data_IF_374532709803
#
_entry.id   IF_374532709803
#
_cell.length_a   1.000
_cell.length_b   1.000
_cell.length_c   1.000
_cell.angle_alpha   90.00
_cell.angle_beta   90.00
_cell.angle_gamma   90.00
#
_symmetry.space_group_name_H-M   'P 1'
#
loop_
_entity.id
_entity.type
_entity.pdbx_description
1 polymer ?
#
# COMPACT_ATOMS: atom_id res chain seq x y z
N UNK A 1 11.21 5.96 26.97
CA UNK A 1 12.12 6.85 26.72
C UNK A 1 11.68 7.92 25.85
N UNK A 2 11.81 9.15 26.20
CA UNK A 2 11.38 10.46 25.93
C UNK A 2 12.28 10.47 24.77
N UNK A 3 11.45 10.78 23.41
CA UNK A 3 12.01 11.10 21.95
C UNK A 3 12.89 12.80 22.28
N UNK A 4 14.21 12.60 21.67
CA UNK A 4 15.10 14.22 22.17
C UNK A 4 15.56 14.29 20.69
N UNK A 5 14.93 15.62 20.41
CA UNK A 5 15.28 16.17 18.93
C UNK A 5 16.11 17.19 18.82
N UNK A 6 17.47 17.19 18.66
CA UNK A 6 18.56 17.73 18.69
C UNK A 6 18.86 19.27 17.61
N UNK A 7 18.87 20.44 17.98
CA UNK A 7 19.17 21.43 17.09
C UNK A 7 20.76 20.81 16.69
N UNK A 8 21.42 20.68 15.46
CA UNK A 8 22.87 20.55 15.08
C UNK A 8 22.82 21.81 14.34
N UNK A 9 24.24 21.46 14.08
CA UNK A 9 24.50 22.75 13.45
C UNK A 9 24.29 22.84 11.74
N UNK A 10 23.73 22.18 11.34
CA UNK A 10 23.44 22.35 9.55
C UNK A 10 21.56 21.54 9.89
N UNK A 11 21.31 21.17 10.84
CA UNK A 11 19.81 20.73 10.80
C UNK A 11 19.28 20.54 12.42
N UNK A 12 18.75 19.45 12.04
CA UNK A 12 18.04 18.45 13.29
C UNK A 12 17.94 16.93 12.91
N UNK A 13 18.42 16.95 14.69
CA UNK A 13 18.40 15.16 14.85
C UNK A 13 17.97 14.71 15.32
N UNK A 14 17.07 13.52 14.95
CA UNK A 14 16.19 12.89 16.23
C UNK A 14 17.20 11.32 16.73
N UNK A 15 17.78 11.49 17.78
CA UNK A 15 18.27 10.54 18.46
C UNK A 15 17.42 9.25 18.39
N UNK A 16 17.73 8.12 18.39
CA UNK A 16 17.02 6.94 18.59
C UNK A 16 16.08 6.70 19.82
N UNK A 17 14.94 6.91 19.17
CA UNK A 17 13.97 7.23 20.45
C UNK A 17 12.74 5.53 19.98
N UNK A 18 12.62 4.99 20.94
CA UNK A 18 11.77 3.67 21.16
C UNK A 18 10.17 4.49 21.15
N UNK A 19 8.83 4.90 20.65
CA UNK A 19 7.53 4.61 20.73
C UNK A 19 6.64 3.28 21.02
N UNK A 20 6.04 2.68 22.41
CA UNK A 20 5.55 1.95 22.82
C UNK A 20 3.74 1.69 22.86
N UNK A 21 2.95 1.44 22.07
CA UNK A 21 1.85 1.27 21.78
C UNK A 21 0.88 0.80 21.49
N UNK A 22 0.06 0.29 22.53
CA UNK A 22 -0.53 -0.98 22.49
C UNK A 22 -0.16 -2.27 22.06
N UNK A 23 1.11 -2.62 22.85
CA UNK A 23 1.65 -4.03 22.77
C UNK A 23 2.64 -3.68 21.67
N UNK A 24 2.20 -2.75 20.67
CA UNK A 24 3.92 -2.34 19.32
C UNK A 24 4.95 -1.82 19.88
N UNK A 25 5.88 -1.41 19.28
CA UNK A 25 6.99 -0.54 18.85
C UNK A 25 7.06 -0.07 18.42
N UNK A 26 7.33 0.76 18.01
CA UNK A 26 8.12 1.93 16.72
C UNK A 26 9.43 2.77 17.59
N UNK A 27 10.49 2.14 16.87
CA UNK A 27 11.94 2.58 17.04
C UNK A 27 12.02 3.66 15.31
N UNK A 28 12.96 4.73 16.34
CA UNK A 28 12.71 5.86 15.04
C UNK A 28 14.07 6.89 15.40
N UNK A 29 14.58 7.13 14.67
CA UNK A 29 16.07 7.78 14.41
C UNK A 29 15.84 8.52 12.83
N UNK A 30 16.59 9.78 13.19
CA UNK A 30 16.88 10.44 11.53
C UNK A 30 17.72 11.70 11.84
N UNK A 31 17.65 12.69 10.82
CA UNK A 31 18.42 13.80 10.55
C UNK A 31 17.43 14.39 9.23
N UNK A 32 17.65 15.57 9.52
CA UNK A 32 16.97 16.63 8.15
C UNK A 32 17.47 18.49 9.03
N UNK A 33 18.41 18.07 7.45
CA UNK A 33 19.36 19.58 7.81
C UNK A 33 19.99 19.66 6.43
N UNK A 34 20.91 21.03 6.23
CA UNK A 34 21.34 21.37 4.82
C UNK A 34 22.13 20.29 4.09
N UNK A 35 23.18 19.42 4.88
CA UNK A 35 23.68 18.12 4.51
C UNK A 35 22.41 16.93 3.59
N UNK A 36 21.75 16.96 4.08
CA UNK A 36 20.74 16.17 3.65
C UNK A 36 19.39 15.54 4.79
N UNK A 37 18.92 14.19 4.37
CA UNK A 37 17.46 13.85 5.12
C UNK A 37 18.34 11.93 5.30
N UNK A 38 17.90 12.17 6.55
CA UNK A 38 18.20 10.48 7.23
C UNK A 38 17.09 10.06 7.94
N UNK A 39 16.31 8.79 7.31
CA UNK A 39 15.49 8.20 8.28
C UNK A 39 15.70 6.69 8.40
N UNK A 40 15.76 6.22 10.00
CA UNK A 40 15.84 4.97 10.23
C UNK A 40 14.03 4.31 10.77
N UNK A 41 13.83 3.31 10.66
CA UNK A 41 12.31 3.17 11.41
C UNK A 41 12.59 1.54 11.30
N UNK A 42 12.08 1.68 12.23
CA UNK A 42 11.77 0.05 13.09
C UNK A 42 10.41 -0.29 13.28
N UNK A 43 9.48 -1.03 12.76
CA UNK A 43 8.15 -1.41 13.61
C UNK A 43 7.88 -2.64 14.04
N UNK A 44 7.44 -2.81 15.25
CA UNK A 44 6.93 -4.18 15.75
C UNK A 44 6.16 -4.13 16.56
N UNK A 45 5.15 -5.33 15.94
CA UNK A 45 3.45 -5.34 15.71
C UNK A 45 3.12 -3.94 15.60
N UNK A 46 3.09 -2.86 15.01
CA UNK A 46 2.42 -1.72 15.17
C UNK A 46 1.35 -1.74 14.84
N UNK A 47 0.27 -1.22 15.40
CA UNK A 47 -0.97 -1.39 15.11
C UNK A 47 -1.38 -0.28 14.28
N UNK A 48 -2.11 -0.56 13.22
CA UNK A 48 -2.56 0.13 11.67
C UNK A 48 -3.33 1.11 12.27
N UNK A 49 -4.58 0.67 13.39
CA UNK A 49 -5.03 2.31 13.43
C UNK A 49 -4.47 2.99 14.01
N UNK A 50 -3.08 2.80 14.21
CA UNK A 50 -2.73 4.59 14.26
C UNK A 50 -2.55 5.13 13.04
N UNK A 51 -2.75 4.88 12.19
CA UNK A 51 -3.12 5.46 10.84
C UNK A 51 -4.25 6.30 10.83
N UNK A 52 -5.42 6.08 11.94
CA UNK A 52 -6.25 7.21 11.75
C UNK A 52 -6.18 7.73 12.66
N UNK A 53 -5.33 8.48 13.46
CA UNK A 53 -4.57 9.76 13.55
C UNK A 53 -4.14 10.62 12.57
N UNK A 54 -4.35 9.91 11.88
CA UNK A 54 -3.47 10.87 10.28
C UNK A 54 -4.59 11.01 9.46
N UNK A 55 -5.60 10.08 9.49
CA UNK A 55 -6.89 9.96 8.74
C UNK A 55 -7.89 9.10 9.13
N UNK A 56 -9.16 9.46 10.10
CA UNK A 56 -10.16 9.16 10.85
C UNK A 56 -10.94 8.23 10.06
N UNK A 57 -11.04 8.40 8.51
CA UNK A 57 -11.66 7.64 7.74
C UNK A 57 -11.34 6.12 7.34
N UNK A 58 -10.25 5.46 7.62
CA UNK A 58 -8.79 5.07 7.34
C UNK A 58 -9.94 3.02 7.72
N UNK A 59 -9.92 3.20 9.52
CA UNK A 59 -10.50 2.11 9.63
C UNK A 59 -9.26 0.71 9.57
N UNK A 60 -8.59 0.76 9.93
CA UNK A 60 -7.96 0.48 9.41
C UNK A 60 -7.25 -0.87 10.61
N UNK A 61 -7.76 -1.54 11.15
CA UNK A 61 -7.03 -3.00 11.42
C UNK A 61 -5.70 -4.01 11.22
N UNK A 62 -5.02 -4.15 12.46
CA UNK A 62 -4.16 -4.90 12.12
C UNK A 62 -2.80 -4.92 12.57
N UNK A 63 -1.44 -5.32 12.10
CA UNK A 63 -0.70 -4.57 12.65
C UNK A 63 0.83 -4.73 11.87
N UNK A 64 2.10 -4.05 11.87
CA UNK A 64 2.94 -4.08 11.02
C UNK A 64 3.93 -3.97 11.70
N UNK A 65 4.95 -5.16 10.70
CA UNK A 65 6.67 -5.12 11.49
C UNK A 65 7.16 -4.72 10.03
N UNK A 66 8.39 -4.47 10.33
CA UNK A 66 9.25 -3.61 9.48
C UNK A 66 10.40 -2.63 9.57
N UNK A 67 11.31 -2.83 8.63
CA UNK A 67 12.42 -1.41 8.33
C UNK A 67 11.89 -0.65 7.55
N UNK A 68 12.15 0.20 7.93
CA UNK A 68 12.83 1.65 6.97
C UNK A 68 13.92 2.30 7.11
N UNK A 69 14.50 1.90 5.83
CA UNK A 69 15.77 3.66 6.05
C UNK A 69 15.58 4.12 4.57
N UNK A 70 16.06 5.09 5.12
CA UNK A 70 16.00 6.23 3.97
C UNK A 70 17.48 7.18 3.68
N UNK A 71 18.03 7.47 2.70
CA UNK A 71 19.00 8.74 3.08
C UNK A 71 18.84 9.28 1.49
N UNK A 72 18.36 10.55 2.04
CA UNK A 72 18.70 11.48 0.60
C UNK A 72 20.11 12.55 1.00
N UNK A 73 21.11 12.26 0.61
CA UNK A 73 22.22 13.38 1.05
C UNK A 73 22.21 14.85 -0.13
N UNK A 74 22.49 16.10 0.25
CA UNK A 74 22.05 17.07 -0.27
C UNK A 74 22.73 16.92 -1.85
N UNK A 75 24.07 16.23 -1.68
CA UNK A 75 24.52 16.30 -3.38
C UNK A 75 25.04 15.13 -3.91
N UNK A 76 23.58 14.00 -2.76
CA UNK A 76 23.77 12.53 -3.71
C UNK A 76 22.20 12.17 -4.43
N UNK A 77 22.41 11.19 -4.46
CA UNK A 77 21.14 10.02 -4.86
C UNK A 77 20.55 9.91 -4.04
N UNK A 78 19.14 9.95 -3.69
CA UNK A 78 18.54 9.07 -2.86
C UNK A 78 18.63 7.84 -2.73
N UNK A 79 18.60 7.34 -1.69
CA UNK A 79 18.75 6.04 -1.49
C UNK A 79 17.49 5.02 -0.31
N UNK A 80 17.34 4.26 -0.63
CA UNK A 80 15.97 3.56 0.69
C UNK A 80 15.79 2.26 0.64
N UNK A 81 15.52 1.67 1.60
CA UNK A 81 14.63 0.55 1.71
C UNK A 81 14.06 0.47 3.00
N UNK A 82 12.58 -0.51 2.04
CA UNK A 82 11.35 -0.98 3.07
C UNK A 82 11.37 -2.52 2.68
N UNK A 83 11.30 -2.87 4.12
CA UNK A 83 11.04 -4.18 4.06
C UNK A 83 9.50 -3.91 5.38
N UNK A 84 8.23 -4.44 4.76
CA UNK A 84 7.19 -4.55 5.85
C UNK A 84 5.99 -5.65 5.26
N UNK A 85 5.71 -5.97 6.41
CA UNK A 85 4.73 -6.89 6.72
C UNK A 85 3.86 -6.88 7.54
N UNK A 86 2.31 -6.92 6.83
CA UNK A 86 1.43 -6.72 7.96
C UNK A 86 0.24 -7.49 8.28
N UNK A 87 0.31 -7.98 9.19
CA UNK A 87 -0.56 -8.96 9.55
C UNK A 87 -2.18 -8.80 9.64
N UNK A 88 -3.16 -9.14 9.07
CA UNK A 88 -4.51 -9.68 10.03
C UNK A 88 -5.11 -7.92 9.27
N UNK A 89 -4.46 -7.50 8.28
CA UNK A 89 -5.05 -6.10 7.84
C UNK A 89 -6.71 -6.50 7.21
N UNK A 90 -7.56 -5.68 8.30
CA UNK A 90 -8.67 -5.28 8.12
C UNK A 90 -9.41 -4.03 7.59
N UNK A 91 -10.22 -3.93 7.30
CA UNK A 91 -10.92 -2.13 7.24
C UNK A 91 -12.16 -2.41 7.61
N UNK A 92 -12.69 -1.44 8.64
CA UNK A 92 -13.90 -1.46 9.38
C UNK A 92 -14.97 -0.47 8.60
N UNK A 93 -16.31 -0.70 7.94
CA UNK A 93 -16.84 0.00 7.63
C UNK A 93 -18.13 0.57 8.49
N UNK A 94 -18.97 1.36 7.84
CA UNK A 94 -19.90 1.62 8.95
C UNK A 94 -20.70 0.52 8.96
N UNK A 95 -21.37 -0.72 8.35
CA UNK A 95 -21.76 -1.92 8.80
C UNK A 95 -20.99 -2.99 8.31
N UNK A 96 -19.85 -2.92 8.20
CA UNK A 96 -19.59 -4.61 7.41
C UNK A 96 -17.58 -4.54 8.23
N UNK A 97 -17.08 -5.45 8.51
CA UNK A 97 -15.22 -5.31 8.43
C UNK A 97 -15.16 -6.53 7.29
N UNK A 98 -13.88 -6.29 6.49
CA UNK A 98 -13.41 -6.79 5.66
C UNK A 98 -12.71 -8.30 6.24
N UNK A 99 -12.62 -9.26 5.67
CA UNK A 99 -11.91 -10.55 6.19
C UNK A 99 -9.93 -10.02 6.20
N UNK A 100 -9.95 -10.89 7.18
CA UNK A 100 -8.29 -10.18 7.47
C UNK A 100 -6.67 -10.76 6.11
N UNK A 101 -6.44 -10.06 6.07
CA UNK A 101 -5.53 -10.30 4.91
C UNK A 101 -3.88 -10.30 5.66
N UNK A 102 -3.00 -10.95 5.11
CA UNK A 102 -1.60 -10.36 5.22
C UNK A 102 -0.92 -9.96 3.71
N UNK A 103 -0.53 -8.80 4.19
CA UNK A 103 0.43 -8.17 3.19
C UNK A 103 2.07 -8.46 3.45
N UNK A 104 2.85 -8.42 2.42
CA UNK A 104 4.03 -8.36 2.32
C UNK A 104 4.56 -7.55 1.14
N UNK A 105 5.54 -6.41 1.70
CA UNK A 105 6.23 -5.55 0.86
C UNK A 105 7.61 -5.34 0.88
N UNK A 106 8.28 -5.40 -0.12
CA UNK A 106 10.01 -5.13 -0.42
C UNK A 106 9.95 -3.83 -1.49
N UNK A 107 10.56 -3.01 -1.06
CA UNK A 107 10.94 -1.80 -1.95
C UNK A 107 12.44 -1.30 -1.78
N UNK A 108 12.86 -1.27 -2.99
CA UNK A 108 14.32 -0.67 -3.27
C UNK A 108 14.16 0.62 -4.16
N UNK A 109 14.95 1.46 -3.37
CA UNK A 109 14.81 2.97 -4.03
C UNK A 109 16.46 3.44 -4.06
N UNK A 110 17.40 3.62 -5.31
CA UNK A 110 18.62 3.80 -5.54
C UNK A 110 18.64 5.11 -6.69
N UNK A 111 19.60 5.56 -7.25
CA UNK A 111 20.37 6.88 -7.85
C UNK A 111 19.45 6.64 -8.92
N UNK A 112 19.19 5.43 -9.84
CA UNK A 112 18.01 5.65 -11.19
C UNK A 112 16.62 4.89 -11.15
N UNK A 113 16.20 4.18 -10.19
CA UNK A 113 15.04 3.06 -10.07
C UNK A 113 14.16 3.07 -8.28
N UNK A 114 13.53 3.13 -8.75
CA UNK A 114 12.44 2.92 -7.26
C UNK A 114 11.47 1.11 -7.85
N UNK A 115 11.87 0.13 -6.98
CA UNK A 115 11.64 -0.68 -7.57
C UNK A 115 10.89 -1.77 -6.45
N UNK A 116 9.53 -1.88 -6.37
CA UNK A 116 8.59 -2.62 -5.33
C UNK A 116 8.22 -3.56 -5.70
N UNK A 117 7.68 -4.53 -4.39
CA UNK A 117 7.27 -6.10 -5.15
C UNK A 117 5.86 -5.87 -3.73
N UNK A 118 5.17 -6.58 -3.63
CA UNK A 118 4.27 -6.99 -2.94
C UNK A 118 3.63 -8.59 -2.93
N UNK A 119 3.01 -8.90 -1.62
CA UNK A 119 2.57 -10.22 -1.77
C UNK A 119 1.44 -9.83 -0.74
N UNK A 120 -0.25 -10.45 -1.57
CA UNK A 120 -1.10 -10.89 -0.53
C UNK A 120 -1.66 -11.81 -0.18
N UNK A 121 -1.48 -12.31 0.88
CA UNK A 121 -2.11 -13.59 1.46
C UNK A 121 -3.08 -13.39 2.79
N UNK A 122 -3.81 -15.10 1.96
CA UNK A 122 -5.25 -15.03 3.08
C UNK A 122 -5.16 -15.77 3.73
N UNK A 123 -4.60 -16.55 4.91
CA UNK A 123 -4.35 -17.35 5.57
C UNK A 123 -3.11 -17.86 5.40
N UNK A 124 -2.66 -18.77 5.19
CA UNK A 124 -1.34 -19.53 4.48
C UNK A 124 -1.32 -19.51 2.90
N UNK A 125 -2.65 -18.95 2.30
CA UNK A 125 -2.63 -18.90 0.57
C UNK A 125 -2.51 -17.73 -0.06
N UNK A 126 -1.51 -17.70 -0.99
CA UNK A 126 -1.17 -16.42 -1.73
C UNK A 126 -2.25 -16.04 -2.42
N UNK A 127 -3.10 -15.16 -2.34
CA UNK A 127 -4.18 -14.90 -3.62
C UNK A 127 -3.89 -13.39 -4.72
N UNK A 128 -2.41 -12.86 -4.16
CA UNK A 128 -2.58 -11.39 -5.22
C UNK A 128 -0.89 -11.39 -4.77
N UNK A 129 -0.37 -10.69 -5.64
CA UNK A 129 1.03 -9.94 -6.00
C UNK A 129 0.93 -9.02 -7.36
N UNK A 130 1.98 -8.20 -6.28
CA UNK A 130 2.59 -6.74 -7.21
C UNK A 130 3.33 -6.64 -7.47
N UNK A 131 4.25 -6.04 -8.48
CA UNK A 131 5.54 -5.41 -8.70
C UNK A 131 4.90 -4.02 -9.73
N UNK A 132 6.31 -3.14 -8.81
CA UNK A 132 6.19 -1.68 -9.55
C UNK A 132 7.51 -1.43 -10.05
N UNK A 133 7.72 -0.44 -10.67
CA UNK A 133 9.21 0.09 -11.74
C UNK A 133 9.41 1.30 -11.69
N UNK A 134 9.75 2.22 -10.91
CA UNK A 134 9.58 3.88 -11.50
C UNK A 134 11.14 3.86 -12.50
N UNK A 135 11.42 3.95 -13.38
CA UNK A 135 13.08 4.45 -13.85
C UNK A 135 12.57 4.59 -15.30
N UNK A 136 13.21 5.41 -15.78
CA UNK A 136 14.97 6.37 -14.99
C UNK A 136 14.26 7.29 -14.37
N UNK A 137 14.64 7.37 -13.18
CA UNK A 137 14.87 9.01 -12.60
C UNK A 137 14.84 9.76 -12.52
N UNK A 138 13.95 11.11 -12.78
CA UNK A 138 14.77 12.08 -13.26
C UNK A 138 15.06 13.09 -12.63
N UNK A 139 15.65 14.35 -12.95
CA UNK A 139 16.29 15.25 -11.79
C UNK A 139 15.01 16.44 -11.19
N UNK A 140 15.64 16.58 -10.21
CA UNK A 140 14.82 17.49 -9.40
C UNK A 140 14.33 17.05 -7.80
N UNK A 141 13.26 17.56 -7.12
CA UNK A 141 13.58 16.91 -6.19
C UNK A 141 12.91 15.43 -5.67
N UNK A 142 13.20 14.82 -4.86
CA UNK A 142 12.64 13.34 -4.59
C UNK A 142 10.99 12.91 -4.97
N UNK A 143 10.17 13.90 -4.88
CA UNK A 143 8.73 13.85 -4.94
C UNK A 143 8.22 13.96 -6.60
N UNK A 144 9.16 14.96 -7.27
CA UNK A 144 9.34 15.15 -8.51
C UNK A 144 9.54 14.07 -9.57
N UNK A 145 10.89 13.85 -9.13
CA UNK A 145 11.75 12.29 -9.48
C UNK A 145 11.04 11.40 -9.71
N UNK A 146 10.09 10.90 -8.69
CA UNK A 146 8.99 9.64 -8.33
C UNK A 146 8.12 9.88 -9.29
N UNK A 147 7.10 10.97 -9.23
CA UNK A 147 5.79 11.37 -9.46
C UNK A 147 6.02 11.67 -11.22
N UNK A 148 7.11 12.02 -11.99
CA UNK A 148 7.17 11.94 -13.23
C UNK A 148 7.84 11.37 -13.79
N UNK A 149 8.25 10.37 -13.22
CA UNK A 149 9.05 9.25 -14.28
C UNK A 149 8.47 8.63 -14.33
N UNK A 150 8.51 7.35 -15.66
CA UNK A 150 7.52 6.42 -16.16
C UNK A 150 7.82 5.63 -15.19
N UNK A 151 6.58 4.90 -14.60
CA UNK A 151 5.99 3.58 -14.38
C UNK A 151 5.62 2.61 -14.80
N UNK A 152 6.08 1.07 -14.54
CA UNK A 152 5.32 0.07 -14.80
C UNK A 152 5.50 -1.05 -13.63
N UNK A 153 3.84 -0.92 -13.35
CA UNK A 153 3.08 -2.06 -12.76
C UNK A 153 2.47 -3.41 -12.87
N UNK A 154 2.76 -4.37 -12.02
CA UNK A 154 1.52 -5.36 -12.46
C UNK A 154 0.84 -5.43 -11.29
N UNK A 155 -0.16 -6.15 -11.66
CA UNK A 155 -0.98 -7.10 -10.08
C UNK A 155 -1.73 -7.80 -10.56
N UNK A 156 -1.76 -8.93 -9.79
CA UNK A 156 -2.55 -10.14 -10.34
C UNK A 156 -2.87 -10.86 -8.84
N UNK A 157 -4.17 -11.25 -9.10
CA UNK A 157 -5.09 -11.47 -7.90
C UNK A 157 -5.85 -12.93 -8.31
N UNK A 158 -6.05 -13.92 -7.86
CA UNK A 158 -7.01 -15.17 -7.36
C UNK A 158 -7.23 -15.18 -6.05
N UNK A 159 -8.53 -15.10 -5.89
CA UNK A 159 -9.30 -15.06 -4.19
C UNK A 159 -10.70 -14.66 -4.59
N UNK A 160 -11.16 -14.50 -3.50
CA UNK A 160 -12.22 -14.16 -2.88
C UNK A 160 -12.30 -12.55 -3.58
N UNK A 161 -13.74 -12.11 -4.14
CA UNK A 161 -14.19 -11.05 -4.25
C UNK A 161 -14.43 -9.72 -3.37
N UNK A 162 -14.79 -10.49 -2.26
CA UNK A 162 -15.40 -9.56 -1.11
C UNK A 162 -14.01 -9.29 -0.50
N UNK A 163 -12.76 -9.99 -0.26
CA UNK A 163 -11.84 -9.43 -0.06
C UNK A 163 -11.16 -8.41 -0.55
N UNK A 164 -11.01 -7.93 -1.72
CA UNK A 164 -10.42 -6.72 -2.30
C UNK A 164 -11.89 -5.70 -2.31
N UNK A 165 -12.96 -6.22 -2.30
CA UNK A 165 -14.01 -5.23 -2.62
C UNK A 165 -14.32 -4.31 -1.57
N UNK A 166 -13.91 -5.11 0.04
CA UNK A 166 -14.26 -4.62 1.33
C UNK A 166 -12.97 -3.41 1.79
N UNK A 167 -11.76 -3.43 0.68
CA UNK A 167 -10.76 -2.48 0.84
C UNK A 167 -11.22 -1.45 0.22
N UNK A 168 -11.94 -1.40 -0.47
CA UNK A 168 -12.50 -0.20 -1.45
C UNK A 168 -13.45 0.92 -0.47
N UNK A 169 -14.37 0.15 0.42
CA UNK A 169 -15.11 0.85 1.37
C UNK A 169 -16.48 1.44 0.36
N UNK A 170 -16.73 0.87 -0.30
CA UNK A 170 -18.11 0.46 -1.39
C UNK A 170 -18.62 0.10 -0.39
N UNK A 171 -20.14 0.17 0.07
CA UNK A 171 -20.98 -0.41 1.03
C UNK A 171 -22.19 -0.72 0.22
N UNK A 172 -22.78 0.41 -0.94
CA UNK A 172 -24.01 -0.01 -1.27
C UNK A 172 -23.94 -1.11 -2.19
N UNK A 173 -23.11 -2.19 -2.94
CA UNK A 173 -23.24 -2.79 -3.07
C UNK A 173 -21.78 -4.30 -2.50
N UNK A 174 -22.21 -5.20 -2.27
CA UNK A 174 -21.29 -6.17 -1.84
C UNK A 174 -21.13 -7.54 -3.24
N UNK A 175 -19.86 -7.50 -3.10
CA UNK A 175 -19.06 -8.41 -4.03
C UNK A 175 -18.63 -10.03 -3.34
N UNK A 176 -18.79 -11.15 -3.89
CA UNK A 176 -18.35 -12.24 -3.56
C UNK A 176 -18.10 -13.05 -4.46
N UNK A 177 -17.75 -14.19 -4.12
CA UNK A 177 -17.11 -15.20 -5.17
C UNK A 177 -16.10 -15.19 -5.85
N UNK A 178 -15.54 -16.05 -6.81
CA UNK A 178 -14.00 -16.18 -7.30
C UNK A 178 -13.79 -15.33 -7.93
N UNK A 179 -12.92 -14.41 -7.62
CA UNK A 179 -12.42 -13.17 -8.89
C UNK A 179 -10.97 -13.53 -9.01
N UNK A 180 -11.00 -13.46 -10.79
CA UNK A 180 -9.52 -13.49 -10.83
C UNK A 180 -9.23 -11.63 -11.31
N UNK A 181 -8.11 -11.25 -11.17
CA UNK A 181 -8.11 -10.00 -11.69
C UNK A 181 -6.50 -9.76 -12.53
N UNK A 182 -6.51 -8.78 -13.27
CA UNK A 182 -5.20 -8.90 -13.90
C UNK A 182 -4.65 -7.07 -14.40
N UNK A 183 -4.11 -6.26 -13.54
CA UNK A 183 -4.05 -4.98 -14.26
C UNK A 183 -2.81 -4.91 -14.72
N UNK A 184 -2.39 -3.79 -15.13
CA UNK A 184 -1.14 -3.39 -15.89
C UNK A 184 -1.35 -1.86 -15.22
N UNK A 185 -0.38 -1.23 -14.54
CA UNK A 185 -0.07 -0.11 -15.07
C UNK A 185 0.65 0.62 -15.92
N UNK A 186 0.61 1.91 -16.47
CA UNK A 186 1.65 2.23 -17.62
C UNK A 186 2.03 3.93 -16.94
N UNK A 187 2.71 4.64 -17.95
CA UNK A 187 2.39 6.39 -18.04
C UNK A 187 3.60 6.47 -16.68
N UNK A 188 2.56 8.01 -15.74
CA UNK A 188 3.49 8.06 -14.67
C UNK A 188 3.15 8.24 -13.24
N UNK A 189 3.84 8.02 -11.99
CA UNK A 189 2.94 7.87 -10.96
C UNK A 189 1.77 9.02 -10.68
N UNK A 190 2.16 10.74 -11.12
CA UNK A 190 0.89 11.20 -11.28
C UNK A 190 0.21 11.28 -12.39
N UNK A 191 0.46 10.81 -13.44
CA UNK A 191 -0.88 10.83 -14.12
C UNK A 191 -0.73 8.46 -14.52
N UNK A 192 -1.20 7.96 -14.01
CA UNK A 192 -1.16 6.11 -14.20
C UNK A 192 -1.76 5.48 -15.42
N UNK A 193 -1.70 5.37 -16.25
CA UNK A 193 -3.02 4.43 -17.23
C UNK A 193 -2.97 3.48 -16.65
N UNK A 194 -4.29 2.73 -16.05
CA UNK A 194 -4.57 1.47 -15.75
C UNK A 194 -5.35 0.78 -16.87
N UNK A 195 -5.05 -0.37 -16.83
CA UNK A 195 -5.62 -1.97 -17.87
C UNK A 195 -5.67 -2.56 -17.36
N UNK A 196 -6.61 -3.13 -17.89
CA UNK A 196 -6.78 -4.99 -17.17
C UNK A 196 -8.11 -6.17 -17.60
N UNK A 197 -7.95 -6.62 -16.72
CA UNK A 197 -9.38 -7.79 -17.03
C UNK A 197 -9.61 -8.55 -15.93
N UNK A 198 -11.08 -8.60 -15.73
CA UNK A 198 -11.27 -9.59 -14.86
C UNK A 198 -12.12 -10.46 -14.64
N UNK A 199 -12.29 -11.49 -14.26
CA UNK A 199 -13.58 -12.57 -14.16
C UNK A 199 -13.61 -13.30 -13.25
N UNK A 200 -14.95 -13.54 -13.02
CA UNK A 200 -15.93 -14.40 -12.54
C UNK A 200 -16.60 -15.80 -12.66
N UNK A 201 -16.89 -16.75 -11.96
CA UNK A 201 -17.21 -17.80 -12.43
C UNK A 201 -18.31 -18.45 -11.68
N UNK A 202 -18.77 -18.11 -10.47
CA UNK A 202 -19.49 -17.88 -9.05
C UNK A 202 -19.89 -16.94 -8.30
N UNK A 203 -19.74 -16.23 -8.95
CA UNK A 203 -19.90 -14.20 -8.65
C UNK A 203 -21.26 -14.09 -7.52
N UNK A 204 -21.35 -13.29 -6.60
CA UNK A 204 -22.42 -12.87 -6.53
C UNK A 204 -22.49 -11.28 -6.01
N UNK A 205 -23.83 -10.63 -6.10
CA UNK A 205 -23.90 -9.25 -6.08
C UNK A 205 -25.27 -9.13 -4.85
N UNK A 206 -24.60 -8.24 -4.22
CA UNK A 206 -26.08 -7.75 -3.00
C UNK A 206 -25.72 -6.58 -2.87
N UNK A 207 -27.25 -5.89 -3.11
CA UNK A 207 -27.14 -4.47 -2.57
C UNK A 207 -28.29 -4.44 -1.37
N UNK A 208 -27.91 -4.07 -0.18
CA UNK A 208 -29.05 -4.00 0.37
C UNK A 208 -29.99 -2.66 0.37
N UNK A 209 -29.34 -1.86 -0.25
CA UNK A 209 -29.98 -0.64 -0.72
C UNK A 209 -31.25 -0.73 -1.78
N UNK A 210 -31.22 -1.70 -2.46
CA UNK A 210 -31.82 -1.90 -3.30
C UNK A 210 -32.52 -3.35 -3.39
N UNK A 211 -31.98 -4.22 -2.48
CA UNK A 211 -32.94 -5.29 -2.16
C UNK A 211 -32.48 -6.33 -3.31
N UNK A 212 -31.47 -5.92 -4.52
CA UNK A 212 -31.32 -6.89 -5.83
C UNK A 212 -29.89 -7.87 -4.80
N UNK A 213 -30.25 -9.41 -5.13
CA UNK A 213 -29.26 -10.42 -4.71
C UNK A 213 -29.14 -11.17 -6.18
N UNK A 214 -27.95 -11.21 -6.83
CA UNK A 214 -27.40 -12.26 -7.69
C UNK A 214 -26.73 -13.05 -7.24
N UNK A 215 -27.07 -14.25 -7.92
CA UNK A 215 -25.96 -15.68 -7.41
C UNK A 215 -25.38 -16.15 -8.81
N UNK A 216 -24.22 -16.72 -8.62
CA UNK A 216 -23.78 -17.19 -9.71
C UNK A 216 -23.70 -17.03 -10.62
N UNK A 217 -23.30 -15.69 -10.80
CA UNK A 217 -22.60 -14.59 -11.47
C UNK A 217 -21.35 -15.03 -12.48
N UNK A 218 -21.76 -15.66 -13.85
CA UNK A 218 -20.79 -15.57 -14.40
C UNK A 218 -20.18 -14.34 -15.52
N UNK A 219 -19.10 -13.77 -15.47
CA UNK A 219 -18.62 -12.16 -16.41
C UNK A 219 -17.12 -12.26 -16.45
N UNK A 220 -17.03 -11.79 -17.61
CA UNK A 220 -15.67 -11.22 -18.04
C UNK A 220 -15.66 -9.65 -18.31
N UNK A 221 -14.26 -9.10 -17.73
CA UNK A 221 -14.52 -7.69 -18.20
C UNK A 221 -13.30 -7.11 -18.60
N UNK A 222 -12.85 -6.31 -19.63
CA UNK A 222 -11.69 -5.19 -19.32
C UNK A 222 -12.41 -3.67 -18.83
N UNK A 223 -11.17 -3.50 -18.24
CA UNK A 223 -10.69 -2.03 -17.66
C UNK A 223 -9.91 -1.44 -18.36
N UNK A 224 -10.37 -0.14 -19.06
CA UNK A 224 -8.80 0.86 -19.20
C UNK A 224 -8.86 2.10 -18.32
N UNK A 225 -8.30 2.78 -17.93
CA UNK A 225 -8.96 4.25 -17.32
C UNK A 225 -9.91 3.71 -16.48
N UNK A 226 -10.76 4.60 -16.44
CA UNK A 226 -12.50 4.85 -15.82
C UNK A 226 -13.78 4.03 -16.65
N UNK A 227 -13.09 3.28 -17.96
CA UNK A 227 -14.40 2.65 -18.62
C UNK A 227 -13.52 0.84 -18.25
N UNK A 228 -15.02 0.35 -18.06
CA UNK A 228 -14.89 -0.58 -18.05
C UNK A 228 -16.18 -1.60 -18.73
N UNK A 229 -15.81 -2.48 -19.53
CA UNK A 229 -16.35 -3.51 -20.56
C UNK A 229 -17.00 -4.87 -19.80
N UNK A 230 -17.84 -5.02 -19.52
CA UNK A 230 -18.71 -6.35 -19.19
C UNK A 230 -19.08 -6.94 -20.15
N UNK A 231 -18.58 -8.39 -20.51
CA UNK A 231 -19.12 -9.21 -21.10
C UNK A 231 -19.48 -10.74 -20.36
#
# INVERSE_FOLDING_TARGET
RTAVLNKVADGWRLEPATLRIQGGALRLAGFVGESGTEVEARMQALPLLLLDLANSELGLGGTADGTVQFAAPADGAPTGRLNLRVKGLTRSGLALSSAPIDIGVNAELDSRRLAARAVVARGSTTVGRAQALVTPLGSGSLSERLLRSPLQAQFRYAGDADTLWRLTNVEIVSLGGDLRLSANAGGTLSNPRIEGTLSTRNGRVTSPVTGMALRDVRASGRFSGSQLTIT
#
